data_IF_810595565143
#
_entry.id   IF_810595565143
#
_cell.length_a   1.000
_cell.length_b   1.000
_cell.length_c   1.000
_cell.angle_alpha   90.00
_cell.angle_beta   90.00
_cell.angle_gamma   90.00
#
_symmetry.space_group_name_H-M   'P 1'
#
loop_
_entity.id
_entity.type
_entity.pdbx_description
1 polymer ?
#
# COMPACT_ATOMS: atom_id res chain seq x y z
N UNK A 1 -15.64 1.72 -15.71
CA UNK A 1 -15.15 1.81 -14.99
C UNK A 1 -13.62 1.06 -14.96
N UNK A 2 -12.81 2.25 -14.82
CA UNK A 2 -11.56 1.77 -14.84
C UNK A 2 -10.62 1.27 -13.75
N UNK A 3 -10.07 0.67 -13.86
CA UNK A 3 -9.08 0.26 -12.43
C UNK A 3 -6.95 -0.36 -13.21
N UNK A 4 -6.84 0.86 -12.13
CA UNK A 4 -5.39 0.69 -12.36
C UNK A 4 -4.44 -0.22 -10.99
N UNK A 5 -3.88 -0.86 -10.80
CA UNK A 5 -3.01 -0.94 -10.00
C UNK A 5 -1.44 -0.14 -10.13
N UNK A 6 -0.95 0.41 -9.36
CA UNK A 6 0.18 1.39 -8.98
C UNK A 6 0.92 0.92 -8.25
N UNK A 7 2.14 0.64 -8.16
CA UNK A 7 3.42 0.38 -7.34
C UNK A 7 3.93 2.19 -6.90
N UNK A 8 4.28 2.21 -5.47
CA UNK A 8 4.26 3.08 -4.61
C UNK A 8 5.55 2.73 -4.01
N UNK A 9 6.43 3.86 -3.64
CA UNK A 9 6.95 3.73 -2.81
C UNK A 9 6.94 4.65 -1.72
N UNK A 10 6.40 4.24 -0.22
CA UNK A 10 6.13 5.31 1.13
C UNK A 10 6.48 4.72 2.14
N UNK A 11 5.86 5.59 3.37
CA UNK A 11 5.45 5.23 4.51
C UNK A 11 4.26 4.93 4.56
N UNK A 12 4.19 3.58 4.59
CA UNK A 12 2.91 2.58 4.87
C UNK A 12 2.84 2.99 6.58
N UNK A 13 1.32 3.30 6.57
CA UNK A 13 0.22 3.12 7.85
C UNK A 13 -0.79 2.43 7.59
N UNK A 14 -1.16 1.67 8.88
CA UNK A 14 -2.70 0.70 8.71
C UNK A 14 -3.20 0.44 9.81
N UNK A 15 -4.23 0.54 9.88
CA UNK A 15 -5.29 0.61 10.65
C UNK A 15 -6.02 -0.90 11.13
N UNK A 16 -5.60 -1.64 11.26
CA UNK A 16 -5.96 -3.33 11.47
C UNK A 16 -7.06 -3.58 11.58
N UNK A 17 -7.94 -2.87 12.78
CA UNK A 17 -9.14 -2.34 13.55
C UNK A 17 -9.74 -2.05 12.33
N UNK A 18 -9.86 -1.20 11.55
CA UNK A 18 -11.12 -0.35 10.77
C UNK A 18 -10.44 -0.96 9.46
N UNK A 19 -9.59 -1.96 8.91
CA UNK A 19 -9.09 -2.18 7.70
C UNK A 19 -8.59 -1.18 6.80
N UNK A 20 -8.28 0.30 7.43
CA UNK A 20 -7.84 1.37 6.37
C UNK A 20 -6.41 1.50 6.23
N UNK A 21 -5.95 1.93 5.48
CA UNK A 21 -4.02 2.65 5.18
C UNK A 21 -4.42 3.82 4.95
N UNK A 22 -3.24 4.62 5.65
CA UNK A 22 -2.64 5.89 4.88
C UNK A 22 -1.33 5.63 4.17
N UNK A 23 -1.29 6.12 3.12
CA UNK A 23 0.45 5.79 2.31
C UNK A 23 0.73 7.22 1.83
N UNK A 24 2.02 7.55 2.51
CA UNK A 24 2.65 9.02 2.40
C UNK A 24 3.46 8.60 1.04
N UNK A 25 3.88 9.30 0.03
CA UNK A 25 4.90 8.85 -1.14
C UNK A 25 5.24 10.09 -1.67
N UNK A 26 5.14 9.92 -2.53
CA UNK A 26 5.92 11.31 -3.80
C UNK A 26 5.21 10.66 -5.56
N UNK A 27 4.39 11.47 -5.69
CA UNK A 27 3.82 11.05 -7.22
C UNK A 27 4.51 12.16 -7.85
N UNK A 28 5.26 12.15 -9.39
CA UNK A 28 5.94 13.08 -10.07
C UNK A 28 6.43 14.33 -9.36
N UNK A 29 6.93 13.82 -8.03
CA UNK A 29 8.00 14.57 -7.19
C UNK A 29 7.31 15.49 -6.43
N UNK A 30 6.05 15.29 -6.04
CA UNK A 30 4.62 15.86 -5.52
C UNK A 30 4.92 15.39 -4.56
N UNK A 31 4.68 15.23 -3.05
CA UNK A 31 4.21 14.44 -1.68
C UNK A 31 2.58 14.26 -1.78
N UNK A 32 2.45 12.87 -1.46
CA UNK A 32 0.98 12.68 -1.77
C UNK A 32 0.69 11.66 -1.15
N UNK A 33 -0.54 11.99 -0.12
CA UNK A 33 -1.04 11.11 0.62
C UNK A 33 -2.38 10.24 -0.28
N UNK A 34 -2.23 8.67 -0.04
CA UNK A 34 -3.56 8.37 -0.79
C UNK A 34 -3.83 7.63 0.47
N UNK A 35 -5.39 7.31 0.74
CA UNK A 35 -5.95 6.75 1.97
C UNK A 35 -7.19 5.92 1.01
N UNK A 36 -6.91 5.01 1.72
CA UNK A 36 -8.23 3.96 1.09
C UNK A 36 -8.08 2.90 2.29
N UNK A 37 -8.33 1.50 1.42
CA UNK A 37 -8.96 0.12 2.38
C UNK A 37 -8.17 -0.84 2.21
N UNK A 38 -7.83 -1.93 3.10
CA UNK A 38 -6.86 -2.75 2.88
C UNK A 38 -7.65 -4.05 2.64
N UNK A 39 -7.15 -4.78 1.25
CA UNK A 39 -8.41 -6.22 0.93
C UNK A 39 -8.02 -6.91 2.08
N UNK A 40 -8.90 -8.10 1.53
CA UNK A 40 -9.38 -9.00 2.99
C UNK A 40 -8.50 -9.88 3.24
N UNK A 41 -7.54 -10.08 2.09
CA UNK A 41 -6.34 -11.23 2.32
C UNK A 41 -5.06 -10.28 2.91
N UNK A 42 -5.07 -8.89 2.79
CA UNK A 42 -4.06 -8.15 3.45
C UNK A 42 -4.38 -8.20 4.66
N UNK A 43 -5.73 -7.55 4.81
CA UNK A 43 -5.78 -7.58 6.57
C UNK A 43 -5.80 -8.86 7.07
N UNK A 44 -5.88 -9.62 6.71
CA UNK A 44 -6.02 -11.49 7.42
C UNK A 44 -4.48 -11.85 8.01
N UNK A 45 -3.83 -11.18 7.01
CA UNK A 45 -2.23 -11.11 7.45
C UNK A 45 -1.38 -10.31 8.36
N UNK A 46 -2.18 -9.23 8.13
CA UNK A 46 -2.13 -7.54 9.23
C UNK A 46 -2.38 -8.00 10.33
N UNK A 47 -3.89 -9.12 10.35
CA UNK A 47 -4.14 -9.30 11.71
C UNK A 47 -3.74 -10.75 12.89
N UNK A 48 -2.34 -11.24 11.91
CA UNK A 48 -1.80 -12.74 12.18
C UNK A 48 -2.65 -13.64 12.08
N UNK A 49 -3.59 -13.54 11.21
CA UNK A 49 -4.65 -14.81 11.01
C UNK A 49 -4.41 -15.97 9.63
N UNK A 50 -3.03 -15.16 9.02
CA UNK A 50 -2.56 -15.78 8.13
C UNK A 50 -2.31 -17.67 8.29
N UNK A 51 -2.30 -18.06 7.35
CA UNK A 51 -2.37 -19.48 7.46
C UNK A 51 -0.99 -19.96 6.64
N UNK A 52 -0.01 -19.76 7.26
CA UNK A 52 1.45 -20.40 7.05
C UNK A 52 2.00 -19.77 5.97
N UNK A 53 1.69 -18.54 6.09
CA UNK A 53 2.73 -16.95 5.64
C UNK A 53 3.66 -16.37 6.70
N UNK A 54 4.48 -15.55 5.95
CA UNK A 54 5.17 -14.33 6.46
C UNK A 54 4.19 -13.35 6.94
N UNK A 55 4.15 -13.47 8.69
CA UNK A 55 3.35 -12.61 9.42
C UNK A 55 4.03 -10.80 8.92
N UNK A 56 3.16 -9.85 8.64
CA UNK A 56 3.81 -8.96 8.43
C UNK A 56 2.96 -7.91 10.23
N UNK A 57 4.65 -7.64 10.61
CA UNK A 57 4.34 -6.85 11.63
C UNK A 57 3.98 -5.41 11.60
N UNK A 58 2.29 -4.67 10.95
CA UNK A 58 2.09 -3.71 11.10
C UNK A 58 2.94 -2.62 11.76
N UNK A 59 3.41 -2.69 12.88
CA UNK A 59 4.13 -1.78 13.24
C UNK A 59 5.22 -1.52 12.67
N UNK A 60 5.92 -2.63 12.27
CA UNK A 60 7.23 -2.46 11.41
C UNK A 60 6.98 -1.80 9.92
N UNK A 61 5.93 -1.57 9.46
CA UNK A 61 5.71 -1.13 8.02
C UNK A 61 5.97 0.23 7.77
N UNK A 62 5.87 1.33 9.62
CA UNK A 62 5.60 2.66 9.44
C UNK A 62 7.61 2.97 9.69
N UNK A 63 8.20 2.10 10.26
CA UNK A 63 9.55 2.63 10.25
C UNK A 63 10.62 3.29 8.95
N UNK A 64 10.04 2.47 7.67
CA UNK A 64 10.66 2.68 6.73
C UNK A 64 10.12 2.89 5.57
N UNK A 65 10.11 3.33 4.54
CA UNK A 65 9.64 3.30 3.34
C UNK A 65 9.20 1.73 2.84
N UNK A 66 8.19 1.74 2.62
CA UNK A 66 7.62 -0.12 1.63
C UNK A 66 7.29 0.20 0.23
N UNK A 67 7.40 -0.65 -0.62
CA UNK A 67 7.20 -0.80 -1.51
C UNK A 67 5.39 -1.67 -1.64
N UNK A 68 4.47 -0.68 -1.94
CA UNK A 68 3.37 -1.34 -2.05
C UNK A 68 2.80 -1.40 -3.21
N UNK A 69 1.48 -1.89 -3.58
CA UNK A 69 0.71 -2.28 -4.74
C UNK A 69 -0.68 -1.70 -4.15
N UNK A 70 -0.70 -0.69 -4.87
CA UNK A 70 -2.57 0.07 -4.57
C UNK A 70 -3.42 -0.23 -5.69
N UNK A 71 -4.36 -0.99 -5.94
CA UNK A 71 -5.46 -0.68 -6.60
C UNK A 71 -6.26 0.93 -6.82
N UNK A 72 -6.46 1.36 -7.94
CA UNK A 72 -7.10 2.55 -7.65
C UNK A 72 -8.06 2.72 -8.38
N UNK A 73 -9.33 2.71 -8.41
CA UNK A 73 -10.54 2.86 -8.84
C UNK A 73 -11.37 3.65 -8.96
N UNK A 74 -11.77 4.24 -10.39
CA UNK A 74 -12.77 5.32 -10.78
C UNK A 74 -13.85 5.38 -10.84
N UNK A 75 -14.61 6.05 -9.68
CA UNK A 75 -15.88 6.08 -9.65
C UNK A 75 -16.64 7.06 -10.80
N UNK A 76 -16.82 7.18 -11.36
CA UNK A 76 -18.17 7.66 -12.21
C UNK A 76 -19.40 7.64 -12.23
N UNK A 77 -20.08 8.75 -11.31
CA UNK A 77 -21.60 8.08 -10.87
C UNK A 77 -22.37 9.24 -11.42
N UNK A 78 -23.53 9.50 -12.17
CA UNK A 78 -24.61 10.62 -12.92
C UNK A 78 -24.50 11.24 -11.86
N UNK A 79 -24.16 12.48 -12.03
CA UNK A 79 -24.84 13.91 -11.11
C UNK A 79 -23.65 13.38 -9.41
N UNK A 80 -22.33 12.98 -9.75
CA UNK A 80 -21.64 13.43 -8.72
C UNK A 80 -20.14 13.67 -9.08
N UNK A 81 -19.36 14.55 -8.62
CA UNK A 81 -17.82 14.76 -9.37
C UNK A 81 -17.02 13.00 -8.69
N UNK A 82 -16.18 12.66 -10.56
CA UNK A 82 -15.60 11.58 -10.50
C UNK A 82 -14.65 11.41 -8.81
N UNK A 83 -14.48 10.10 -8.40
CA UNK A 83 -14.03 10.22 -7.16
C UNK A 83 -13.03 8.71 -7.34
N UNK A 84 -11.91 8.72 -7.17
CA UNK A 84 -10.80 7.66 -6.89
C UNK A 84 -11.00 6.87 -5.59
N UNK A 85 -10.47 5.60 -5.17
CA UNK A 85 -11.07 4.69 -4.46
C UNK A 85 -9.93 4.20 -4.33
N UNK A 86 -9.30 3.84 -3.38
CA UNK A 86 -7.87 3.17 -2.89
C UNK A 86 -7.52 1.84 -2.42
N UNK A 87 -6.57 0.71 -2.73
CA UNK A 87 -7.37 -0.50 -2.31
C UNK A 87 -5.77 -0.80 -2.29
N UNK A 88 -5.48 -1.54 -0.86
CA UNK A 88 -3.82 -1.47 -0.74
C UNK A 88 -4.06 -3.30 -1.08
N UNK A 89 -3.74 -3.74 -1.81
CA UNK A 89 -3.52 -5.13 -2.57
C UNK A 89 -2.33 -5.90 -1.67
N UNK A 90 -0.95 -5.14 -2.05
CA UNK A 90 0.08 -6.40 -1.21
C UNK A 90 1.06 -5.07 -0.47
N UNK A 91 1.74 -6.18 0.44
CA UNK A 91 2.76 -5.16 0.85
C UNK A 91 4.29 -5.95 0.04
N UNK A 92 5.28 -5.76 -0.86
CA UNK A 92 6.10 -6.00 -1.71
C UNK A 92 7.34 -6.38 -0.69
N UNK A 93 7.79 -5.33 0.01
CA UNK A 93 8.53 -5.76 1.35
C UNK A 93 8.89 -5.92 2.43
N UNK A 94 8.87 -7.78 2.47
CA UNK A 94 8.89 -8.57 3.38
C UNK A 94 10.02 -8.72 3.87
N UNK A 95 10.71 -8.54 3.44
CA UNK A 95 12.79 -8.79 3.82
C UNK A 95 13.64 -8.06 3.17
N UNK A 96 14.20 -7.30 3.74
CA UNK A 96 15.44 -6.98 3.43
C UNK A 96 16.46 -7.73 2.05
N UNK A 97 16.41 -7.26 0.84
CA UNK A 97 17.39 -7.16 0.29
C UNK A 97 18.07 -4.89 -0.20
N UNK A 98 18.39 -4.61 0.53
CA UNK A 98 19.73 -4.01 0.18
C UNK A 98 19.95 -4.44 -0.94
N UNK A 99 19.90 -4.30 -2.08
CA UNK A 99 20.67 -4.00 -3.71
C UNK A 99 21.46 -2.91 -3.43
N UNK A 100 22.22 -2.63 -2.97
CA UNK A 100 23.89 -1.91 -2.79
C UNK A 100 24.57 -2.63 -4.34
N UNK A 101 23.72 -2.34 -5.49
CA UNK A 101 24.96 -2.44 -6.70
C UNK A 101 24.42 -1.44 -7.32
N UNK A 102 25.71 -0.49 -7.94
CA UNK A 102 27.36 -0.52 -7.98
C UNK A 102 27.73 0.56 -7.47
N UNK A 103 28.94 0.89 -6.88
CA UNK A 103 29.80 1.72 -6.81
C UNK A 103 31.02 0.70 -7.59
N UNK A 104 31.94 1.35 -8.46
CA UNK A 104 32.92 0.92 -9.04
C UNK A 104 33.00 1.45 -10.35
N UNK A 105 33.73 2.42 -11.20
CA UNK A 105 33.95 2.64 -12.72
C UNK A 105 34.52 3.74 -12.62
#
# INVERSE_FOLDING_TARGET
MEEHATEYVGTLFVLPESRCFELNTTVHGAPVTLTGTVVQQLAARFAGNAAAGEQVDVRRLALEPRRVEVLTREIHERHRAPRKVHFLMRVLDGGVQAGFAGAAG
#
